data_IF_325852838371
#
_entry.id   IF_325852838371
#
_cell.length_a   1.000
_cell.length_b   1.000
_cell.length_c   1.000
_cell.angle_alpha   90.00
_cell.angle_beta   90.00
_cell.angle_gamma   90.00
#
_symmetry.space_group_name_H-M   'P 1'
#
loop_
_entity.id
_entity.type
_entity.pdbx_description
1 polymer ?
#
# COMPACT_ATOMS: atom_id res chain seq x y z
N UNK A 1 -7.94 -21.64 -22.54
CA UNK A 1 -8.88 -21.44 -22.47
C UNK A 1 -9.97 -20.09 -23.43
N UNK A 2 -8.85 -19.22 -23.91
CA UNK A 2 -9.07 -18.28 -24.65
C UNK A 2 -9.24 -18.63 -26.61
N UNK A 3 -8.05 -19.73 -26.91
CA UNK A 3 -8.34 -19.51 -28.10
C UNK A 3 -9.24 -20.46 -28.85
N UNK A 4 -10.20 -21.50 -27.84
CA UNK A 4 -11.26 -21.90 -28.10
C UNK A 4 -12.84 -20.73 -28.15
N UNK A 5 -12.22 -19.85 -27.83
CA UNK A 5 -13.98 -18.52 -28.07
C UNK A 5 -13.26 -18.04 -29.04
N UNK A 6 -12.25 -17.43 -29.22
CA UNK A 6 -11.79 -17.05 -31.25
C UNK A 6 -11.81 -18.12 -31.65
N UNK A 7 -11.87 -18.85 -31.85
CA UNK A 7 -11.82 -20.02 -32.82
C UNK A 7 -13.85 -20.23 -33.28
N UNK A 8 -14.12 -20.32 -32.19
CA UNK A 8 -15.49 -20.61 -32.58
C UNK A 8 -16.05 -19.01 -32.63
N UNK A 9 -15.63 -18.26 -32.63
CA UNK A 9 -16.47 -16.53 -33.12
C UNK A 9 -15.64 -16.18 -34.65
N UNK A 10 -14.93 -17.37 -34.88
CA UNK A 10 -14.36 -17.37 -36.54
C UNK A 10 -13.18 -15.69 -36.20
N UNK A 11 -12.42 -15.73 -35.40
CA UNK A 11 -12.09 -14.43 -35.49
C UNK A 11 -10.63 -14.83 -36.07
N UNK A 12 -10.02 -14.01 -36.98
CA UNK A 12 -8.46 -14.31 -37.65
C UNK A 12 -7.99 -14.00 -36.74
N UNK A 13 -6.36 -14.99 -36.72
CA UNK A 13 -5.31 -14.90 -35.59
C UNK A 13 -4.98 -13.34 -35.59
N UNK A 14 -5.24 -12.23 -36.64
CA UNK A 14 -4.38 -11.33 -36.34
C UNK A 14 -5.26 -10.62 -35.78
N UNK A 15 -6.28 -10.43 -35.55
CA UNK A 15 -7.33 -9.50 -34.97
C UNK A 15 -7.84 -10.70 -33.18
N UNK A 16 -6.62 -11.10 -32.90
CA UNK A 16 -6.97 -12.01 -31.76
C UNK A 16 -6.32 -11.32 -30.70
N UNK A 17 -7.00 -10.37 -29.41
CA UNK A 17 -5.95 -9.77 -28.83
C UNK A 17 -5.36 -10.62 -28.09
N UNK A 18 -4.04 -10.02 -27.68
CA UNK A 18 -2.72 -10.41 -27.35
C UNK A 18 -2.59 -10.33 -25.62
N UNK A 19 -4.08 -11.40 -24.95
CA UNK A 19 -3.84 -11.06 -23.42
C UNK A 19 -2.97 -11.29 -22.47
N UNK A 20 -1.44 -12.19 -23.22
CA UNK A 20 -0.50 -13.11 -22.72
C UNK A 20 0.60 -11.25 -22.17
N UNK A 21 0.53 -10.94 -23.66
CA UNK A 21 1.22 -9.38 -23.87
C UNK A 21 0.60 -7.78 -22.67
N UNK A 22 -0.74 -8.17 -22.68
CA UNK A 22 -1.10 -7.38 -21.78
C UNK A 22 -0.95 -7.52 -20.35
N UNK A 23 -0.85 -8.80 -20.31
CA UNK A 23 -0.76 -9.06 -18.28
C UNK A 23 0.82 -9.20 -18.16
N UNK A 24 1.85 -9.57 -18.99
CA UNK A 24 3.51 -8.54 -18.89
C UNK A 24 3.71 -7.61 -18.67
N UNK A 25 2.92 -6.62 -19.89
CA UNK A 25 2.80 -5.37 -19.74
C UNK A 25 2.24 -4.97 -18.19
N UNK A 26 1.23 -5.09 -18.05
CA UNK A 26 0.32 -5.02 -16.39
C UNK A 26 1.68 -5.25 -15.12
N UNK A 27 2.06 -6.51 -15.18
CA UNK A 27 3.12 -6.99 -14.39
C UNK A 27 4.28 -5.51 -14.37
N UNK A 28 5.23 -5.41 -15.21
CA UNK A 28 6.09 -4.47 -15.50
C UNK A 28 6.14 -3.45 -15.00
N UNK A 29 5.11 -2.89 -15.35
CA UNK A 29 4.04 -1.94 -15.08
C UNK A 29 4.02 -1.73 -13.36
N UNK A 30 2.92 -2.51 -12.99
CA UNK A 30 2.85 -2.35 -11.34
C UNK A 30 4.26 -2.72 -10.56
N UNK A 31 5.13 -3.54 -11.38
CA UNK A 31 6.48 -3.77 -10.52
C UNK A 31 7.49 -2.07 -10.90
N UNK A 32 7.41 -1.26 -11.43
CA UNK A 32 7.70 -0.03 -11.73
C UNK A 32 7.44 0.77 -11.10
N UNK A 33 5.49 0.89 -11.29
CA UNK A 33 4.96 1.75 -9.91
C UNK A 33 5.24 1.24 -8.20
N UNK A 34 5.38 0.30 -8.02
CA UNK A 34 5.92 -0.53 -6.52
C UNK A 34 7.42 0.32 -6.38
N UNK A 35 8.33 0.29 -7.02
CA UNK A 35 9.57 0.90 -7.18
C UNK A 35 9.39 2.55 -6.78
N UNK A 36 8.62 3.32 -7.11
CA UNK A 36 8.33 4.43 -7.78
C UNK A 36 6.87 5.04 -6.66
N UNK A 37 6.51 4.22 -5.77
CA UNK A 37 5.61 4.39 -5.11
C UNK A 37 5.87 5.82 -4.16
N UNK A 38 6.83 5.88 -3.40
CA UNK A 38 7.07 6.86 -2.77
C UNK A 38 6.73 8.47 -3.90
N UNK A 39 7.34 8.63 -5.03
CA UNK A 39 7.54 9.34 -6.25
C UNK A 39 5.99 9.99 -6.81
N UNK A 40 5.45 8.76 -6.91
CA UNK A 40 4.03 8.73 -7.19
C UNK A 40 3.12 9.23 -6.57
N UNK A 41 2.75 8.64 -5.20
CA UNK A 41 2.26 9.33 -4.16
C UNK A 41 2.57 10.47 -3.75
N UNK A 42 4.11 10.92 -3.31
CA UNK A 42 4.54 12.43 -2.96
C UNK A 42 5.27 12.97 -3.83
N UNK A 43 4.66 13.38 -4.59
CA UNK A 43 5.10 14.16 -5.94
C UNK A 43 6.03 15.71 -5.50
N UNK A 44 5.35 16.29 -4.61
CA UNK A 44 5.53 17.42 -4.51
C UNK A 44 6.07 17.43 -3.07
N UNK A 45 7.12 16.56 -2.41
CA UNK A 45 7.72 16.30 -1.01
C UNK A 45 8.63 17.15 -0.72
N UNK A 46 8.78 17.75 0.18
CA UNK A 46 9.64 18.72 0.54
C UNK A 46 10.99 18.00 0.30
N UNK A 47 12.35 18.74 -0.17
CA UNK A 47 13.74 17.96 -0.50
C UNK A 47 14.63 17.56 0.85
N UNK A 48 13.82 18.07 1.94
CA UNK A 48 14.57 17.56 3.22
C UNK A 48 14.13 16.56 3.62
N UNK A 49 14.07 15.21 3.79
CA UNK A 49 13.73 14.78 4.43
C UNK A 49 13.45 14.52 6.02
N UNK A 50 11.97 14.85 6.35
CA UNK A 50 11.72 15.38 7.67
C UNK A 50 11.54 14.32 8.64
N UNK A 51 11.84 14.16 10.15
CA UNK A 51 11.85 12.89 10.77
C UNK A 51 10.58 13.00 11.21
N UNK A 52 9.81 11.75 11.24
CA UNK A 52 8.27 12.11 11.65
C UNK A 52 8.55 12.59 13.23
N UNK A 53 7.41 13.19 13.76
CA UNK A 53 7.03 13.21 15.02
C UNK A 53 7.80 13.22 16.20
N UNK A 54 7.36 11.18 16.54
CA UNK A 54 7.76 10.68 17.53
C UNK A 54 9.07 9.59 17.07
N UNK A 55 9.28 9.07 17.35
CA UNK A 55 9.63 7.88 17.59
C UNK A 55 9.07 6.43 17.07
N UNK A 56 10.05 5.85 16.03
CA UNK A 56 9.27 4.80 15.09
C UNK A 56 8.39 3.84 16.14
N UNK A 57 9.10 3.62 17.23
CA UNK A 57 8.15 2.27 18.33
C UNK A 57 7.05 3.11 18.67
N UNK A 58 6.79 4.57 18.96
CA UNK A 58 5.41 5.18 19.48
C UNK A 58 4.43 4.95 18.91
N UNK A 59 4.47 4.63 17.44
CA UNK A 59 3.39 4.41 16.58
C UNK A 59 2.91 2.93 16.34
N UNK A 60 3.97 2.02 17.16
CA UNK A 60 3.40 0.61 17.67
C UNK A 60 2.55 0.57 18.09
N UNK A 61 1.20 -0.60 17.63
CA UNK A 61 -0.04 -0.56 18.33
C UNK A 61 -0.92 -1.24 17.43
N UNK A 62 -2.14 -1.08 18.51
CA UNK A 62 -3.67 -1.47 17.38
C UNK A 62 -4.15 -0.16 16.59
N UNK A 63 -4.98 -0.44 15.64
CA UNK A 63 -5.47 1.03 15.22
C UNK A 63 -6.85 0.02 14.27
N UNK A 64 -7.79 0.79 14.52
CA UNK A 64 -9.36 0.34 14.42
C UNK A 64 -10.10 1.05 13.26
N UNK A 65 -11.04 0.84 12.15
CA UNK A 65 -12.33 1.35 11.87
C UNK A 65 -13.12 0.46 11.47
N UNK A 66 -14.40 0.89 11.52
CA UNK A 66 -15.64 0.18 11.41
C UNK A 66 -15.43 -0.41 9.70
N UNK A 67 -15.40 -1.11 9.53
CA UNK A 67 -15.47 -1.64 8.00
C UNK A 67 -14.10 -2.58 7.66
N UNK A 68 -13.26 -1.83 8.39
CA UNK A 68 -11.51 -2.19 8.03
C UNK A 68 -10.69 -3.01 9.00
N UNK A 69 -12.09 -3.36 10.09
CA UNK A 69 -11.32 -4.11 11.61
C UNK A 69 -10.36 -3.52 12.11
N UNK A 70 -9.19 -4.18 12.64
CA UNK A 70 -8.20 -4.12 13.91
C UNK A 70 -6.97 -4.23 12.60
N UNK A 71 -6.00 -3.24 13.04
CA UNK A 71 -4.29 -3.46 12.11
C UNK A 71 -3.84 -3.00 13.86
N UNK A 72 -3.06 -4.11 13.75
CA UNK A 72 -1.79 -4.26 14.66
C UNK A 72 -0.46 -4.07 14.01
N UNK A 73 0.24 -3.00 14.60
CA UNK A 73 1.27 -2.97 13.74
C UNK A 73 2.32 -3.08 14.90
N UNK A 74 3.64 -3.97 14.51
CA UNK A 74 4.81 -3.58 15.17
C UNK A 74 5.90 -2.97 14.17
N UNK A 75 7.06 -2.71 15.21
CA UNK A 75 8.33 -2.36 14.51
C UNK A 75 9.14 -3.34 14.08
N UNK A 76 10.02 -3.57 12.69
CA UNK A 76 10.39 -4.38 12.49
C UNK A 76 11.93 -3.67 11.90
N UNK A 77 12.66 -4.38 11.71
CA UNK A 77 14.03 -3.86 11.34
C UNK A 77 13.96 -4.13 9.85
N UNK A 78 14.47 -3.30 9.30
CA UNK A 78 14.28 -3.46 7.93
C UNK A 78 16.25 -2.81 7.06
N UNK A 79 16.48 -3.75 6.49
CA UNK A 79 18.04 -3.33 6.00
C UNK A 79 17.97 -2.69 4.75
N UNK A 80 17.09 -2.12 3.90
CA UNK A 80 16.40 -1.73 2.89
C UNK A 80 15.42 -0.51 3.09
N UNK A 81 15.98 -0.07 3.85
CA UNK A 81 14.78 2.18 4.08
C UNK A 81 16.27 2.01 4.60
N UNK A 82 15.82 3.94 4.27
CA UNK A 82 16.38 4.65 4.99
C UNK A 82 16.50 4.91 6.42
N UNK A 83 15.31 4.73 6.94
CA UNK A 83 15.20 4.86 8.61
C UNK A 83 15.25 3.16 9.50
N UNK A 84 16.02 2.38 8.66
CA UNK A 84 16.49 0.87 8.96
C UNK A 84 15.12 -0.19 9.52
N UNK A 85 14.08 0.86 9.99
CA UNK A 85 12.94 0.10 10.38
C UNK A 85 11.83 0.41 9.63
N UNK A 86 10.88 -0.01 9.85
CA UNK A 86 9.04 -0.45 9.48
C UNK A 86 8.25 -0.82 10.41
N UNK A 87 7.06 -0.18 9.89
CA UNK A 87 6.39 -0.92 10.74
C UNK A 87 5.18 -1.57 9.75
N UNK A 88 4.90 -2.95 10.12
CA UNK A 88 4.21 -3.95 10.07
C UNK A 88 3.15 -4.83 11.01
N UNK A 89 1.90 -4.59 9.79
CA UNK A 89 0.63 -5.11 10.49
C UNK A 89 0.69 -6.64 9.56
N UNK A 90 0.03 -7.94 10.45
CA UNK A 90 -0.06 -8.87 9.68
C UNK A 90 -1.86 -9.18 9.83
N UNK A 91 -2.38 -8.95 8.50
CA UNK A 91 -3.95 -9.38 8.60
C UNK A 91 -4.31 -10.28 8.41
N UNK A 92 -4.66 -11.49 9.07
CA UNK A 92 -4.64 -13.27 8.85
C UNK A 92 -6.28 -13.38 9.39
N UNK A 93 -6.80 -11.97 9.82
CA UNK A 93 -8.44 -12.31 9.84
C UNK A 93 -9.30 -11.97 8.85
N UNK A 94 -8.61 -11.95 7.37
CA UNK A 94 -9.39 -11.32 6.24
C UNK A 94 -9.33 -12.65 5.32
N UNK A 95 -10.33 -13.06 4.51
CA UNK A 95 -10.45 -13.78 3.23
C UNK A 95 -9.49 -13.82 2.76
N UNK A 96 -8.46 -12.37 2.31
CA UNK A 96 -7.37 -12.36 1.44
C UNK A 96 -6.41 -11.83 2.52
N UNK A 97 -5.52 -12.97 3.72
CA UNK A 97 -4.58 -12.72 4.09
C UNK A 97 -3.43 -11.46 3.63
N UNK A 98 -3.40 -10.19 4.14
CA UNK A 98 -3.03 -9.39 3.78
C UNK A 98 -1.57 -9.10 4.85
N UNK A 99 -0.31 -8.90 4.39
CA UNK A 99 0.59 -7.96 5.19
C UNK A 99 0.78 -6.54 4.77
N UNK A 100 0.49 -5.63 5.61
CA UNK A 100 1.01 -3.90 5.58
C UNK A 100 2.00 -3.74 6.14
N UNK A 101 2.78 -3.05 5.26
CA UNK A 101 4.17 -2.53 5.63
C UNK A 101 4.19 -0.96 5.58
N UNK A 102 4.63 -0.02 6.48
CA UNK A 102 4.77 1.25 6.26
C UNK A 102 5.81 1.94 6.40
N UNK A 103 6.39 2.48 5.29
CA UNK A 103 8.00 2.72 4.87
C UNK A 103 7.69 3.96 4.90
N UNK A 104 8.11 5.25 6.24
CA UNK A 104 8.42 6.88 6.11
C UNK A 104 8.94 7.27 5.03
N UNK A 105 8.28 8.55 4.97
CA UNK A 105 8.53 9.56 3.67
C UNK A 105 8.68 10.65 4.49
N UNK A 106 8.43 11.33 5.11
CA UNK A 106 8.70 12.83 5.44
C UNK A 106 7.66 13.32 6.80
N UNK A 107 8.09 13.52 7.36
CA UNK A 107 6.99 13.95 8.65
C UNK A 107 6.54 12.83 9.30
N UNK A 108 5.08 12.88 9.64
CA UNK A 108 3.99 12.07 9.50
C UNK A 108 3.51 11.11 8.48
N UNK A 109 4.11 11.34 6.99
CA UNK A 109 4.13 10.35 6.30
C UNK A 109 4.37 9.34 5.50
N UNK A 110 3.44 8.75 5.13
CA UNK A 110 4.44 7.14 5.24
C UNK A 110 3.38 6.42 4.16
N UNK A 111 4.25 5.93 3.23
CA UNK A 111 3.93 4.39 2.46
C UNK A 111 3.34 3.19 2.93
N UNK A 112 2.55 3.42 2.66
CA UNK A 112 1.72 1.71 3.07
C UNK A 112 1.44 0.86 1.66
N UNK A 113 2.25 -0.04 2.16
CA UNK A 113 2.52 -1.49 0.70
C UNK A 113 1.72 -2.25 1.53
N UNK A 114 0.69 -2.85 0.34
CA UNK A 114 0.02 -3.93 1.03
C UNK A 114 0.26 -5.02 -0.17
N UNK A 115 0.57 -5.95 0.88
CA UNK A 115 0.57 -8.03 0.45
C UNK A 115 -0.17 -8.53 0.27
N UNK A 116 -0.61 -9.38 -0.53
CA UNK A 116 -1.90 -10.53 -0.19
C UNK A 116 -0.87 -11.47 -0.09
N UNK A 117 -0.83 -12.25 1.00
CA UNK A 117 0.22 -13.32 1.22
C UNK A 117 -0.08 -14.82 0.41
N UNK A 118 -1.24 -14.45 0.14
CA UNK A 118 -1.49 -16.00 -1.00
C UNK A 118 -1.47 -15.77 -2.60
N UNK A 119 0.03 -15.48 -2.74
CA UNK A 119 0.16 -15.15 -4.24
C UNK A 119 2.00 -15.04 -4.08
N UNK A 120 2.25 -14.36 -5.51
CA UNK A 120 3.30 -14.59 -6.52
C UNK A 120 4.54 -12.82 -5.53
N UNK A 121 4.16 -11.93 -4.87
CA UNK A 121 5.08 -11.68 -3.88
C UNK A 121 5.42 -9.78 -4.21
N UNK A 122 4.62 -9.43 -4.99
CA UNK A 122 4.85 -8.22 -5.32
C UNK A 122 3.55 -7.12 -4.60
N UNK A 123 3.71 -6.51 -3.40
CA UNK A 123 2.60 -5.14 -3.23
C UNK A 123 1.18 -5.25 -4.13
N UNK A 124 0.32 -5.92 -3.82
CA UNK A 124 -0.48 -5.16 -4.85
C UNK A 124 -1.07 -3.94 -5.16
N UNK A 125 -1.60 -3.48 -4.04
CA UNK A 125 -2.27 -1.98 -3.18
C UNK A 125 -0.40 -0.94 -2.97
N UNK A 126 -0.61 0.34 -3.04
CA UNK A 126 0.81 1.08 -2.43
C UNK A 126 -0.77 2.28 -2.18
N UNK A 127 -0.63 2.74 -0.54
CA UNK A 127 -1.27 3.73 -0.32
C UNK A 127 -0.69 4.81 0.26
N UNK A 128 -0.84 6.10 0.72
CA UNK A 128 -1.21 7.29 1.20
C UNK A 128 -1.31 7.08 2.94
N UNK A 129 -0.54 6.92 3.45
CA UNK A 129 -0.59 6.70 4.86
C UNK A 129 -0.04 7.94 5.61
N UNK A 130 -0.65 8.65 6.98
CA UNK A 130 -0.70 9.20 7.62
C UNK A 130 -0.84 9.53 9.33
N UNK A 131 -0.05 9.38 9.96
CA UNK A 131 -0.50 9.41 11.65
C UNK A 131 -0.94 10.71 11.85
N UNK A 132 -2.12 10.80 12.89
CA UNK A 132 -2.71 11.49 13.85
C UNK A 132 -2.21 11.45 14.71
N UNK A 133 -1.37 12.67 15.40
CA UNK A 133 -0.84 13.10 16.69
C UNK A 133 -1.87 13.84 17.38
N UNK A 134 -2.57 13.46 18.57
CA UNK A 134 -3.41 13.64 19.60
C UNK A 134 -2.85 15.01 20.74
N UNK A 135 -3.59 16.00 20.79
CA UNK A 135 -2.98 16.78 21.89
C UNK A 135 -1.96 16.34 22.96
N UNK A 136 -2.65 14.85 23.56
CA UNK A 136 -1.69 14.67 24.39
C UNK A 136 -0.48 14.73 23.73
N UNK A 137 -0.20 15.01 22.14
CA UNK A 137 1.54 14.06 22.01
C UNK A 137 1.74 12.96 21.45
N UNK A 138 0.47 12.13 21.77
CA UNK A 138 0.70 10.41 21.03
C UNK A 138 -0.03 10.30 19.66
N UNK A 139 0.15 9.44 18.91
CA UNK A 139 -0.86 8.91 18.22
C UNK A 139 -2.50 8.98 18.39
N UNK A 140 -3.31 8.92 17.39
CA UNK A 140 -4.59 9.17 17.88
C UNK A 140 -4.82 8.29 16.60
N UNK A 141 -4.92 8.15 15.56
CA UNK A 141 -4.83 7.39 14.69
C UNK A 141 -4.13 6.97 12.86
N UNK A 142 -4.58 6.16 12.19
CA UNK A 142 -3.72 6.32 11.07
C UNK A 142 -4.78 6.46 10.11
N UNK A 143 -4.64 7.68 9.19
CA UNK A 143 -5.32 8.01 8.26
C UNK A 143 -4.59 7.21 7.00
N UNK A 144 -5.44 6.27 6.20
CA UNK A 144 -5.19 6.32 4.82
C UNK A 144 -6.12 6.63 3.42
N UNK A 145 -5.22 7.32 2.51
CA UNK A 145 -5.94 7.69 1.36
C UNK A 145 -6.12 6.51 0.26
N UNK A 146 -7.16 6.11 -0.34
CA UNK A 146 -7.39 5.55 -1.36
C UNK A 146 -7.66 6.22 -2.31
N UNK A 147 -6.77 6.71 -3.70
CA UNK A 147 -6.24 7.01 -4.39
C UNK A 147 -6.42 6.34 -5.60
N UNK A 148 -7.11 6.19 -6.68
CA UNK A 148 -6.79 5.51 -7.62
C UNK A 148 -5.58 6.00 -8.26
N UNK A 149 -5.03 4.88 -8.72
CA UNK A 149 -4.07 5.16 -10.04
C UNK A 149 -4.09 6.07 -11.08
N UNK A 150 -5.82 5.98 -11.08
CA UNK A 150 -6.37 7.73 -12.19
C UNK A 150 -6.95 8.83 -11.83
N UNK A 151 -6.65 8.86 -10.54
CA UNK A 151 -6.62 10.02 -9.55
C UNK A 151 -7.92 10.31 -9.49
N UNK A 152 -8.64 9.21 -9.37
CA UNK A 152 -9.92 9.36 -8.40
C UNK A 152 -9.86 9.18 -6.82
N UNK A 153 -10.87 9.92 -6.72
CA UNK A 153 -10.48 10.04 -4.90
C UNK A 153 -11.93 8.89 -4.11
N UNK A 154 -10.83 7.78 -3.81
CA UNK A 154 -11.77 6.57 -3.27
C UNK A 154 -11.98 7.12 -2.03
N UNK A 155 -11.59 8.06 -1.35
CA UNK A 155 -11.67 8.50 -0.21
C UNK A 155 -10.72 8.36 0.84
N UNK A 156 -10.98 8.86 2.39
CA UNK A 156 -9.88 8.54 3.30
C UNK A 156 -10.73 7.48 4.35
N UNK A 157 -9.91 6.71 5.23
CA UNK A 157 -10.44 5.84 5.87
C UNK A 157 -9.19 6.41 7.17
N UNK A 158 -9.78 6.64 8.17
CA UNK A 158 -9.33 6.96 9.79
C UNK A 158 -8.97 5.83 10.87
N UNK A 159 -8.33 4.94 10.86
CA UNK A 159 -8.43 3.87 11.76
C UNK A 159 -7.68 4.45 12.93
N UNK A 160 -8.55 4.34 14.09
CA UNK A 160 -8.33 5.35 15.63
C UNK A 160 -7.84 4.39 16.04
N UNK A 161 -6.47 4.88 16.85
CA UNK A 161 -5.30 4.10 17.65
C UNK A 161 -6.81 3.54 19.07
N UNK A 162 -6.45 2.46 18.85
CA UNK A 162 -7.24 1.73 20.37
C UNK A 162 -6.77 1.76 21.41
N UNK A 163 -6.81 1.92 22.78
CA UNK A 163 -6.65 2.64 24.30
C UNK A 163 -6.06 1.10 24.67
#
# INVERSE_FOLDING_TARGET
>A
MRRVIYDKLGTPEEKRHDVAEDLRNAQRKQKRDVRNATEILFPNRPSGNQPPSLDVSEFSGKYQALGYGTWEFVEVVSKGTPMGVVLVAHRKDLLWKTRVKLHHVSGDFWVAFITILEGDGLPEVFLVAEFRIGADGKPSGLELTFTDREKVNGGRVLLQRMK
#
